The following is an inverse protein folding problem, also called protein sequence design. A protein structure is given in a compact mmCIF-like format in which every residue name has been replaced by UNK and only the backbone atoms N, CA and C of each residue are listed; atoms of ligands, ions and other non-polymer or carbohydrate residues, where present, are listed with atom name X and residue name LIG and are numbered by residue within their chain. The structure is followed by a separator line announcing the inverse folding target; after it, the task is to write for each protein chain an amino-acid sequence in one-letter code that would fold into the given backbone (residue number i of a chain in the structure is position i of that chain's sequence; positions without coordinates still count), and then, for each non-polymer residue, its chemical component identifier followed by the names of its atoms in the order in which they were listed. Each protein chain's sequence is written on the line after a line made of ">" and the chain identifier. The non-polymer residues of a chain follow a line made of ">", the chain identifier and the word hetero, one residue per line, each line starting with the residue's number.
data_IF_396639739998
#
_entry.id   IF_396639739998
#
_cell.length_a   1.000
_cell.length_b   1.000
_cell.length_c   1.000
_cell.angle_alpha   90.00
_cell.angle_beta   90.00
_cell.angle_gamma   90.00
#
_symmetry.space_group_name_H-M   'P 1'
#
loop_
_entity.id
_entity.type
_entity.pdbx_description
1 polymer ?
#
# COMPACT_ATOMS: atom_id res chain seq x y z
N UNK A 1 -44.42 6.69 74.66
CA UNK A 1 -43.68 7.85 74.96
C UNK A 1 -43.42 8.32 74.09
N UNK A 2 -43.36 9.21 72.86
CA UNK A 2 -42.89 10.75 72.93
C UNK A 2 -41.97 10.84 73.93
N UNK A 3 -41.36 11.83 72.90
CA UNK A 3 -41.30 12.61 71.61
C UNK A 3 -39.89 13.01 71.34
N UNK A 4 -40.23 13.88 70.27
CA UNK A 4 -39.79 15.48 70.52
C UNK A 4 -38.47 15.89 71.16
N UNK A 5 -37.88 16.98 70.54
CA UNK A 5 -37.74 18.16 69.27
C UNK A 5 -36.68 18.33 69.42
N UNK A 6 -35.80 19.27 68.16
CA UNK A 6 -35.55 20.30 67.12
C UNK A 6 -34.76 21.32 67.63
N UNK A 7 -34.12 22.04 66.54
CA UNK A 7 -33.67 23.41 66.52
C UNK A 7 -31.59 22.99 67.00
N UNK A 8 -31.07 23.62 66.37
CA UNK A 8 -31.17 24.66 65.28
C UNK A 8 -29.72 25.19 64.76
N UNK A 9 -29.29 25.50 63.58
CA UNK A 9 -27.86 26.37 63.26
C UNK A 9 -26.98 26.85 64.02
N UNK A 10 -25.82 26.63 63.52
CA UNK A 10 -25.43 28.37 62.67
C UNK A 10 -23.99 27.70 62.60
N UNK A 11 -22.95 28.23 61.53
CA UNK A 11 -22.14 28.00 60.78
C UNK A 11 -20.25 28.89 61.63
N UNK A 12 -19.39 28.52 61.42
CA UNK A 12 -18.18 29.10 61.12
C UNK A 12 -17.44 28.16 60.52
N UNK A 13 -16.73 28.28 59.09
CA UNK A 13 -15.86 27.58 58.67
C UNK A 13 -14.33 27.90 58.75
N UNK A 14 -13.32 27.17 58.86
CA UNK A 14 -11.67 26.77 58.17
C UNK A 14 -11.24 25.67 57.96
N UNK A 15 -10.53 26.37 56.75
CA UNK A 15 -9.98 25.05 56.07
C UNK A 15 -8.76 25.05 56.92
N UNK A 16 -8.47 23.55 56.71
CA UNK A 16 -7.25 23.49 56.32
C UNK A 16 -6.88 21.98 55.71
N UNK A 17 -6.26 21.22 54.70
CA UNK A 17 -6.15 20.30 53.71
C UNK A 17 -5.47 19.26 54.44
N UNK A 18 -6.16 18.02 54.75
CA UNK A 18 -5.73 16.96 54.41
C UNK A 18 -5.75 15.48 53.21
N UNK A 19 -4.79 14.93 52.76
CA UNK A 19 -5.39 14.00 52.22
C UNK A 19 -5.97 12.83 52.60
N UNK A 20 -7.13 12.81 51.35
CA UNK A 20 -7.98 11.58 50.46
C UNK A 20 -6.90 10.90 49.43
N UNK A 21 -6.03 9.85 49.84
CA UNK A 21 -5.51 8.80 49.34
C UNK A 21 -6.84 8.25 48.66
N UNK A 22 -7.53 8.56 47.36
CA UNK A 22 -7.84 7.88 46.90
C UNK A 22 -7.02 7.08 45.51
N UNK A 23 -6.34 5.79 46.11
CA UNK A 23 -5.88 5.02 44.80
C UNK A 23 -6.86 4.71 43.65
N UNK A 24 -6.62 6.09 42.85
CA UNK A 24 -6.73 5.72 41.00
C UNK A 24 -6.39 4.34 41.06
N UNK A 25 -7.41 3.06 40.80
CA UNK A 25 -7.15 2.01 39.71
C UNK A 25 -6.70 2.72 38.19
N UNK A 26 -5.72 3.05 38.42
CA UNK A 26 -5.52 3.13 36.65
C UNK A 26 -5.19 1.63 36.21
N UNK A 27 -6.06 1.63 35.35
CA UNK A 27 -5.92 0.02 34.49
C UNK A 27 -5.32 0.49 33.57
N UNK A 28 -4.14 0.20 33.47
CA UNK A 28 -3.58 0.89 32.28
C UNK A 28 -3.85 -0.56 31.29
N UNK A 29 -4.37 -0.41 30.23
CA UNK A 29 -4.97 -1.16 29.34
C UNK A 29 -3.46 -1.57 28.67
N UNK A 30 -3.43 -2.72 28.89
CA UNK A 30 -2.14 -3.34 28.22
C UNK A 30 -1.80 -2.98 26.96
N UNK A 31 -0.47 -1.94 26.59
CA UNK A 31 0.24 -2.30 25.71
C UNK A 31 0.42 -3.45 24.31
N UNK A 32 -1.04 -3.51 23.40
CA UNK A 32 -1.02 -4.50 22.14
C UNK A 32 -1.13 -3.82 21.45
N UNK A 33 -1.15 -2.18 21.01
CA UNK A 33 -1.16 -2.01 20.06
C UNK A 33 -0.11 -1.80 19.66
N UNK A 34 0.62 -1.12 20.67
CA UNK A 34 2.92 -0.87 20.11
C UNK A 34 3.37 -2.24 19.88
N UNK A 35 2.74 -3.52 19.78
CA UNK A 35 3.61 -4.60 19.75
C UNK A 35 3.62 -5.20 18.74
N UNK A 36 1.97 -4.99 18.17
CA UNK A 36 1.96 -5.21 16.33
C UNK A 36 2.23 -4.47 15.96
N UNK A 37 2.56 -2.92 15.96
CA UNK A 37 2.76 -2.19 15.42
C UNK A 37 4.31 -2.29 14.46
N UNK A 38 5.02 -2.50 16.35
CA UNK A 38 6.77 -2.78 15.76
C UNK A 38 6.92 -3.85 14.84
N UNK A 39 6.30 -4.90 15.37
CA UNK A 39 6.21 -6.45 14.73
C UNK A 39 5.65 -5.87 12.87
N UNK A 40 5.25 -4.76 12.77
CA UNK A 40 4.69 -4.50 11.18
C UNK A 40 5.74 -3.70 10.52
N UNK A 41 6.41 -2.71 11.02
CA UNK A 41 7.21 -2.26 10.73
C UNK A 41 8.53 -2.72 10.26
N UNK A 42 8.95 -3.47 11.61
CA UNK A 42 9.88 -5.10 11.30
C UNK A 42 9.84 -6.16 10.09
N UNK A 43 8.69 -6.16 9.62
CA UNK A 43 8.41 -6.95 8.50
C UNK A 43 8.10 -5.58 6.87
N UNK A 44 8.35 -4.72 7.37
CA UNK A 44 8.20 -3.33 6.30
C UNK A 44 9.34 -3.40 5.88
N UNK A 45 10.56 -3.14 7.10
CA UNK A 45 11.90 -2.80 7.09
C UNK A 45 13.09 -4.20 6.66
N UNK A 46 12.05 -5.50 6.40
CA UNK A 46 12.74 -6.89 6.18
C UNK A 46 12.20 -6.98 4.78
N UNK A 47 11.00 -6.64 4.40
CA UNK A 47 10.69 -6.22 2.76
C UNK A 47 11.65 -5.34 2.06
N UNK A 48 11.56 -4.38 2.87
CA UNK A 48 12.94 -3.75 1.87
C UNK A 48 13.81 -3.85 1.51
N UNK A 49 14.48 -4.53 2.40
CA UNK A 49 15.97 -5.16 2.64
C UNK A 49 15.80 -6.11 1.68
N UNK A 50 14.92 -7.03 1.40
CA UNK A 50 14.99 -8.19 0.94
C UNK A 50 14.84 -7.80 -0.80
N UNK A 51 14.02 -6.94 -1.15
CA UNK A 51 13.89 -6.31 -2.74
C UNK A 51 15.30 -5.72 -2.44
N UNK A 52 15.91 -4.55 -1.95
CA UNK A 52 16.95 -4.11 -2.13
C UNK A 52 18.25 -4.87 -2.70
N UNK A 53 17.94 -5.94 -2.22
CA UNK A 53 18.75 -7.39 -2.29
C UNK A 53 18.79 -8.04 -3.68
N UNK A 54 17.46 -7.82 -4.02
CA UNK A 54 16.96 -8.61 -5.28
C UNK A 54 17.69 -7.80 -6.50
N UNK A 55 17.62 -6.19 -6.11
CA UNK A 55 17.74 -4.95 -7.21
C UNK A 55 18.94 -5.06 -7.22
N UNK A 56 19.72 -5.32 -6.47
CA UNK A 56 21.59 -5.03 -6.60
C UNK A 56 21.72 -6.16 -7.23
N UNK A 57 21.72 -7.42 -6.86
CA UNK A 57 21.85 -8.70 -7.73
C UNK A 57 21.62 -8.51 -9.16
N UNK A 58 20.58 -7.72 -9.59
CA UNK A 58 20.27 -7.15 -10.91
C UNK A 58 20.95 -6.04 -11.38
N UNK A 59 22.02 -5.29 -10.69
CA UNK A 59 22.73 -4.47 -11.10
C UNK A 59 22.08 -3.18 -11.20
N UNK A 60 21.76 -3.09 -10.25
CA UNK A 60 20.26 -1.91 -9.55
C UNK A 60 19.99 -1.35 -8.46
N UNK A 61 19.15 -0.13 -8.20
CA UNK A 61 19.07 0.60 -6.91
C UNK A 61 17.44 0.21 -6.82
N UNK A 62 16.88 0.92 -5.67
CA UNK A 62 15.75 1.42 -5.47
C UNK A 62 15.13 2.37 -6.47
N UNK A 63 16.24 3.21 -6.33
CA UNK A 63 16.25 4.41 -6.99
C UNK A 63 16.56 4.72 -7.93
N UNK A 64 16.91 3.80 -8.43
CA UNK A 64 17.51 3.53 -10.43
C UNK A 64 16.09 3.30 -10.74
N UNK A 65 15.66 1.67 -10.01
CA UNK A 65 14.36 1.59 -10.87
C UNK A 65 13.17 2.50 -10.80
N UNK A 66 13.13 3.72 -9.80
CA UNK A 66 12.33 4.56 -9.52
C UNK A 66 12.71 5.57 -10.83
N UNK A 67 13.85 6.04 -10.68
CA UNK A 67 13.89 6.52 -11.78
C UNK A 67 13.47 6.36 -13.04
N UNK A 68 14.34 5.06 -13.66
CA UNK A 68 13.69 4.52 -14.97
C UNK A 68 11.87 4.36 -15.35
N UNK A 69 11.68 4.30 -14.12
CA UNK A 69 9.92 3.95 -14.69
C UNK A 69 9.31 5.35 -14.76
N UNK A 70 9.98 6.17 -14.17
CA UNK A 70 9.56 7.71 -14.34
C UNK A 70 9.78 8.10 -15.81
N UNK A 71 11.22 7.51 -16.34
CA UNK A 71 11.84 8.50 -17.08
C UNK A 71 10.66 7.36 -18.49
N UNK A 72 10.31 6.25 -18.00
CA UNK A 72 9.58 5.11 -19.34
C UNK A 72 8.10 5.88 -19.22
N UNK A 73 7.38 6.42 -18.11
CA UNK A 73 6.13 7.15 -18.26
C UNK A 73 5.72 8.56 -18.98
N UNK A 74 7.08 9.32 -18.75
CA UNK A 74 7.66 10.95 -19.38
C UNK A 74 7.27 9.71 -21.06
N UNK A 75 8.24 9.34 -21.45
CA UNK A 75 8.48 9.11 -22.61
C UNK A 75 7.00 8.53 -23.48
N UNK A 76 6.38 7.75 -22.73
CA UNK A 76 5.22 7.34 -23.38
C UNK A 76 3.90 8.96 -23.32
N UNK A 77 4.08 9.67 -22.19
CA UNK A 77 3.56 10.67 -21.80
C UNK A 77 3.74 11.74 -23.47
N UNK A 78 5.27 12.12 -23.58
CA UNK A 78 5.96 12.27 -24.82
C UNK A 78 4.96 12.53 -26.16
N UNK A 79 5.12 10.55 -26.08
CA UNK A 79 4.40 9.61 -27.38
C UNK A 79 3.09 9.94 -28.00
N UNK A 80 2.09 10.30 -26.36
CA UNK A 80 0.40 10.17 -26.54
C UNK A 80 -0.12 11.87 -27.13
N UNK A 81 -1.18 11.58 -27.56
CA UNK A 81 -2.11 12.45 -28.19
C UNK A 81 -3.06 12.95 -27.54
N UNK A 82 -3.35 11.64 -26.67
CA UNK A 82 -4.45 11.86 -25.46
C UNK A 82 -4.33 12.05 -24.05
N UNK A 83 -5.09 13.85 -24.20
CA UNK A 83 -4.89 14.46 -22.73
C UNK A 83 -5.21 13.72 -21.48
N UNK A 84 -6.26 12.70 -22.00
CA UNK A 84 -6.65 11.69 -20.71
C UNK A 84 -5.58 11.25 -19.92
N UNK A 85 -4.92 10.23 -21.05
CA UNK A 85 -3.52 9.44 -20.80
C UNK A 85 -2.11 10.36 -20.38
N UNK A 86 -2.28 11.25 -21.06
CA UNK A 86 -1.06 12.63 -20.73
C UNK A 86 -1.32 13.11 -18.90
N UNK A 87 -2.14 13.34 -18.72
CA UNK A 87 -2.86 13.68 -16.97
C UNK A 87 -3.05 12.36 -16.57
N UNK A 88 -2.86 11.65 -16.77
CA UNK A 88 -2.67 10.60 -15.74
C UNK A 88 -1.27 9.78 -15.37
N UNK A 89 -0.18 10.00 -16.93
CA UNK A 89 0.84 9.44 -16.63
C UNK A 89 1.88 10.80 -15.94
N UNK A 90 1.27 11.96 -16.13
CA UNK A 90 1.99 12.89 -15.11
C UNK A 90 1.57 12.47 -14.09
N UNK A 91 0.12 12.27 -13.09
CA UNK A 91 -0.44 11.98 -12.02
C UNK A 91 0.78 10.64 -11.57
N UNK A 92 1.05 10.00 -12.55
CA UNK A 92 2.23 8.43 -12.33
C UNK A 92 3.56 9.16 -11.75
N UNK A 93 3.89 9.89 -12.59
CA UNK A 93 5.29 10.38 -12.37
C UNK A 93 5.76 11.51 -11.37
N UNK A 94 4.82 12.35 -11.09
CA UNK A 94 4.25 12.99 -9.67
C UNK A 94 4.69 11.78 -8.55
N UNK A 95 3.67 11.21 -8.32
CA UNK A 95 4.15 9.77 -7.39
C UNK A 95 4.70 9.31 -7.46
N UNK A 96 5.44 9.01 -8.37
CA UNK A 96 7.01 8.40 -8.28
C UNK A 96 8.05 9.45 -7.33
N UNK A 97 7.95 10.44 -8.21
CA UNK A 97 8.37 11.48 -7.51
C UNK A 97 8.64 11.91 -5.74
N UNK A 98 7.70 11.97 -5.50
CA UNK A 98 7.11 11.88 -4.09
C UNK A 98 7.74 10.67 -3.36
N UNK A 99 7.33 9.49 -3.84
CA UNK A 99 7.94 8.47 -3.06
C UNK A 99 9.51 7.88 -3.49
N UNK A 100 9.99 8.42 -4.55
CA UNK A 100 11.56 8.76 -4.52
C UNK A 100 12.30 9.71 -3.23
N UNK A 101 11.55 10.95 -2.89
CA UNK A 101 11.94 12.00 -2.17
C UNK A 101 11.85 11.27 -0.72
N UNK A 102 10.87 10.27 -0.49
CA UNK A 102 9.93 9.69 1.48
C UNK A 102 10.66 8.81 1.25
N UNK A 103 11.54 8.16 0.11
CA UNK A 103 12.44 6.60 -0.18
C UNK A 103 14.36 7.15 0.47
N UNK A 104 14.27 8.61 -0.14
CA UNK A 104 15.89 9.13 0.33
C UNK A 104 15.61 9.56 2.06
N UNK A 105 14.83 9.95 2.27
CA UNK A 105 14.70 10.71 3.18
C UNK A 105 14.22 9.44 4.41
N UNK A 106 13.98 8.32 4.10
CA UNK A 106 13.90 7.24 4.92
C UNK A 106 15.37 6.60 4.69
N UNK A 107 15.98 6.28 4.06
CA UNK A 107 17.26 5.81 3.83
C UNK A 107 18.71 6.72 4.65
N UNK A 108 18.71 8.07 4.28
CA UNK A 108 19.15 9.22 4.75
C UNK A 108 18.92 9.39 6.41
N UNK A 109 17.63 9.11 7.02
CA UNK A 109 16.88 9.22 8.26
C UNK A 109 17.91 7.48 8.77
N UNK A 110 18.09 6.83 8.18
CA UNK A 110 18.38 5.20 8.88
C UNK A 110 19.71 5.21 8.89
N UNK A 111 20.52 5.88 8.06
CA UNK A 111 22.31 5.69 7.60
C UNK A 111 22.72 6.99 8.79
N UNK A 112 21.96 7.51 9.51
CA UNK A 112 22.96 8.61 10.25
C UNK A 112 22.90 7.86 11.50
N UNK A 113 22.05 6.77 11.42
CA UNK A 113 22.59 5.59 13.24
C UNK A 113 22.60 4.38 12.47
N UNK A 114 24.25 4.02 12.30
CA UNK A 114 24.72 3.07 12.05
C UNK A 114 23.93 2.14 13.46
N UNK A 115 23.49 0.33 13.03
CA UNK A 115 23.51 -0.18 13.35
C UNK A 115 23.72 -0.96 15.28
N UNK A 116 22.86 -1.41 16.01
CA UNK A 116 22.25 -1.95 17.13
C UNK A 116 21.82 -0.92 18.37
N UNK A 117 20.83 -0.78 18.49
CA UNK A 117 20.01 -1.20 19.36
C UNK A 117 18.61 -0.58 19.39
N UNK A 118 17.73 -1.37 19.32
CA UNK A 118 16.30 -1.62 20.07
C UNK A 118 16.07 -0.27 19.01
N UNK A 119 15.13 -0.34 17.64
CA UNK A 119 13.91 0.64 16.77
C UNK A 119 13.38 1.35 17.79
N UNK A 120 13.43 1.91 17.59
CA UNK A 120 12.52 3.35 17.95
C UNK A 120 12.50 4.36 16.93
N UNK A 121 12.29 4.51 15.50
CA UNK A 121 12.19 4.64 14.37
C UNK A 121 10.91 5.96 14.19
N UNK A 122 10.54 7.12 15.15
CA UNK A 122 9.43 7.94 15.22
C UNK A 122 10.31 8.97 14.77
N UNK A 123 10.73 9.27 13.68
CA UNK A 123 11.10 10.03 12.87
C UNK A 123 10.37 10.09 11.80
N UNK A 124 9.31 10.96 11.55
CA UNK A 124 8.60 11.74 10.67
C UNK A 124 8.61 11.04 9.43
N UNK A 125 8.01 9.76 9.15
CA UNK A 125 7.71 9.36 7.76
C UNK A 125 7.61 7.79 7.70
N UNK A 126 5.83 7.27 7.50
CA UNK A 126 5.77 6.32 7.31
C UNK A 126 6.31 4.74 6.97
N UNK A 127 6.22 3.88 7.16
CA UNK A 127 7.59 3.12 6.52
C UNK A 127 6.84 2.40 5.34
N UNK A 128 5.13 2.60 4.97
CA UNK A 128 4.56 2.18 3.78
C UNK A 128 4.93 3.05 2.96
N UNK A 129 5.56 4.68 2.86
CA UNK A 129 6.29 5.03 1.91
C UNK A 129 7.38 4.66 1.00
N UNK A 130 8.34 4.14 1.90
CA UNK A 130 9.54 3.25 1.49
C UNK A 130 9.30 1.70 1.16
N UNK A 131 8.59 1.16 1.74
CA UNK A 131 7.85 -0.14 1.32
C UNK A 131 7.40 -0.15 -0.43
N UNK A 132 6.27 0.83 -0.06
CA UNK A 132 5.76 0.80 -1.80
C UNK A 132 6.68 1.67 -2.87
N UNK A 133 7.68 2.95 -2.24
CA UNK A 133 8.61 2.63 -3.51
C UNK A 133 9.64 1.57 -3.75
N UNK A 134 10.12 1.02 -2.82
CA UNK A 134 10.69 -0.50 -3.25
C UNK A 134 9.67 -1.62 -4.20
N UNK A 135 8.65 -1.47 -3.81
CA UNK A 135 7.79 -2.83 -4.59
C UNK A 135 7.41 -1.77 -6.08
N UNK A 136 7.09 -0.87 -6.19
CA UNK A 136 6.73 0.32 -7.30
C UNK A 136 8.33 -0.09 -8.20
N UNK A 137 9.42 -0.10 -7.53
CA UNK A 137 10.70 -0.10 -8.38
C UNK A 137 11.21 -1.46 -8.36
N UNK A 138 10.72 -2.49 -7.76
CA UNK A 138 10.91 -3.71 -8.39
C UNK A 138 10.06 -4.04 -9.12
N UNK A 139 8.82 -3.93 -9.44
CA UNK A 139 7.38 -3.99 -10.23
C UNK A 139 8.53 -3.70 -11.85
N UNK A 140 8.62 -2.38 -11.94
CA UNK A 140 9.58 -1.51 -13.11
C UNK A 140 10.49 -2.51 -13.21
N UNK A 141 11.97 -3.05 -12.54
CA UNK A 141 13.05 -3.69 -12.91
C UNK A 141 12.60 -5.09 -13.35
N UNK A 142 11.29 -5.40 -12.94
CA UNK A 142 10.92 -6.86 -13.46
C UNK A 142 10.66 -6.69 -15.09
N UNK A 143 9.72 -5.64 -15.35
CA UNK A 143 8.74 -5.02 -16.70
C UNK A 143 7.96 -5.37 -16.72
N UNK A 144 6.69 -5.80 -15.24
CA UNK A 144 5.81 -5.35 -14.76
C UNK A 144 4.89 -4.39 -14.77
N UNK A 145 4.82 -3.96 -16.03
CA UNK A 145 4.38 -2.27 -16.24
C UNK A 145 3.07 -1.83 -15.30
N UNK A 146 2.31 -3.36 -15.45
CA UNK A 146 0.85 -2.89 -15.33
C UNK A 146 0.59 -2.79 -13.85
N UNK A 147 1.48 -3.98 -12.86
CA UNK A 147 1.32 -4.14 -11.96
C UNK A 147 2.18 -2.56 -11.12
N UNK A 148 3.12 -1.86 -11.51
CA UNK A 148 3.87 -0.49 -11.07
C UNK A 148 3.03 0.38 -11.27
N UNK A 149 1.94 0.20 -12.64
CA UNK A 149 0.83 1.64 -12.48
C UNK A 149 0.09 1.60 -11.56
N UNK A 150 -0.14 0.40 -11.32
CA UNK A 150 -1.96 0.26 -10.50
C UNK A 150 -1.66 0.07 -8.83
N UNK A 151 0.01 -0.06 -8.37
CA UNK A 151 0.23 0.53 -7.12
C UNK A 151 0.17 1.84 -6.96
N UNK A 152 1.21 2.57 -8.31
CA UNK A 152 1.09 3.89 -7.86
C UNK A 152 -0.02 4.59 -8.17
N UNK A 153 -1.33 4.11 -8.92
CA UNK A 153 -2.02 4.74 -8.69
C UNK A 153 -3.10 4.62 -7.33
N UNK A 154 -3.43 3.09 -6.88
CA UNK A 154 -3.03 3.16 -5.43
C UNK A 154 -3.18 4.32 -4.13
N UNK A 155 -1.37 4.39 -4.47
CA UNK A 155 -0.96 5.52 -3.95
C UNK A 155 -1.59 6.84 -3.93
N UNK A 156 -1.96 7.24 -5.22
CA UNK A 156 -2.43 8.58 -5.31
C UNK A 156 -4.02 8.97 -5.22
N UNK A 157 -4.91 7.49 -5.27
CA UNK A 157 -5.73 8.14 -5.46
C UNK A 157 -6.38 7.95 -4.13
N UNK A 158 -7.60 8.30 -3.75
CA UNK A 158 -7.90 9.35 -2.66
C UNK A 158 -9.51 8.89 -3.06
N UNK A 159 -10.12 8.39 -3.68
CA UNK A 159 -11.38 8.03 -3.69
C UNK A 159 -11.42 6.81 -3.26
N UNK A 160 -12.26 6.12 -2.32
CA UNK A 160 -12.65 4.67 -2.85
C UNK A 160 -13.59 4.08 -3.47
N UNK A 161 -13.26 3.27 -4.07
CA UNK A 161 -13.79 2.20 -5.45
C UNK A 161 -14.22 3.09 -6.51
N UNK A 162 -13.17 3.95 -6.69
CA UNK A 162 -13.18 4.87 -8.18
C UNK A 162 -12.92 3.93 -9.21
N UNK A 163 -13.35 4.32 -10.59
CA UNK A 163 -13.00 3.60 -11.76
C UNK A 163 -11.74 4.10 -12.33
N UNK A 164 -10.74 2.72 -12.55
CA UNK A 164 -9.25 3.43 -13.14
C UNK A 164 -9.28 2.74 -14.28
N UNK A 165 -9.35 2.94 -15.05
CA UNK A 165 -8.80 2.37 -16.47
C UNK A 165 -7.19 2.45 -16.76
N UNK A 166 -6.08 1.73 -16.90
CA UNK A 166 -4.81 1.72 -16.83
C UNK A 166 -4.05 2.06 -17.84
N UNK A 167 -2.61 2.40 -18.26
CA UNK A 167 -2.26 3.05 -19.91
C UNK A 167 -1.89 1.14 -20.30
N UNK A 168 -1.09 0.75 -19.23
CA UNK A 168 -0.88 -0.30 -19.45
C UNK A 168 -2.23 -1.78 -19.42
N UNK A 169 -3.11 -1.02 -19.39
CA UNK A 169 -4.29 -2.09 -19.58
C UNK A 169 -4.57 -2.95 -20.63
N UNK A 170 -3.85 -2.75 -21.73
CA UNK A 170 -3.49 -3.21 -23.02
C UNK A 170 -3.05 -4.41 -23.31
N UNK A 171 -2.07 -4.81 -22.15
CA UNK A 171 -1.40 -5.78 -21.81
C UNK A 171 -2.21 -7.13 -21.63
N UNK A 172 -3.72 -7.41 -21.04
CA UNK A 172 -4.66 -8.35 -20.92
C UNK A 172 -4.84 -8.82 -21.60
N UNK A 173 -4.99 -8.40 -23.28
CA UNK A 173 -4.63 -8.92 -23.97
C UNK A 173 -3.85 -9.87 -24.63
N UNK A 174 -2.67 -9.65 -24.49
CA UNK A 174 -1.11 -10.36 -24.55
C UNK A 174 -1.57 -11.64 -24.24
N UNK A 175 -1.97 -11.83 -23.02
CA UNK A 175 -2.25 -13.06 -22.01
C UNK A 175 -2.88 -14.46 -22.80
N UNK A 176 -2.08 -15.63 -22.45
CA UNK A 176 -2.41 -16.58 -22.91
C UNK A 176 -3.69 -16.94 -22.27
N UNK A 177 -4.04 -16.89 -21.21
CA UNK A 177 -5.41 -16.26 -20.23
C UNK A 177 -6.76 -15.79 -21.14
N UNK A 178 -6.56 -14.71 -21.72
CA UNK A 178 -6.87 -14.20 -22.15
C UNK A 178 -7.47 -14.58 -23.44
N UNK A 179 -6.40 -15.23 -24.26
CA UNK A 179 -6.34 -15.41 -25.55
C UNK A 179 -7.50 -16.81 -25.77
N UNK A 180 -7.55 -17.54 -24.17
CA UNK A 180 -8.62 -18.79 -24.15
C UNK A 180 -9.91 -18.52 -23.98
N UNK A 181 -10.04 -17.28 -23.32
CA UNK A 181 -11.43 -16.32 -23.15
C UNK A 181 -11.94 -15.78 -24.07
N UNK A 182 -11.14 -15.27 -24.78
CA UNK A 182 -11.65 -14.38 -25.82
C UNK A 182 -12.02 -15.20 -27.22
N UNK A 183 -11.34 -17.22 -27.01
CA UNK A 183 -11.42 -17.81 -28.25
C UNK A 183 -13.34 -18.61 -28.16
N UNK A 184 -13.17 -18.34 -26.97
CA UNK A 184 -14.02 -19.03 -25.77
C UNK A 184 -15.61 -18.76 -26.58
N UNK A 185 -16.63 -20.08 -26.32
CA UNK A 185 -18.58 -19.08 -26.60
C UNK A 185 -19.03 -18.38 -25.68
N UNK A 186 -18.18 -18.37 -24.26
CA UNK A 186 -19.11 -17.85 -23.00
C UNK A 186 -18.64 -16.39 -23.14
N UNK A 187 -19.64 -15.51 -23.23
CA UNK A 187 -19.62 -14.12 -23.21
C UNK A 187 -19.23 -13.35 -21.73
N UNK A 188 -19.53 -13.47 -20.61
CA UNK A 188 -19.01 -13.38 -19.22
C UNK A 188 -18.48 -14.75 -18.10
N UNK A 189 -17.52 -14.00 -17.88
CA UNK A 189 -17.25 -14.90 -15.98
C UNK A 189 -16.07 -14.54 -15.31
N UNK A 190 -15.43 -15.44 -14.90
CA UNK A 190 -14.11 -15.09 -13.87
C UNK A 190 -13.04 -15.64 -14.34
N UNK A 191 -11.99 -15.50 -13.92
CA UNK A 191 -10.62 -16.32 -14.25
C UNK A 191 -9.82 -15.52 -13.35
N UNK A 192 -8.32 -16.56 -13.64
CA UNK A 192 -7.11 -16.09 -12.77
C UNK A 192 -6.11 -16.23 -13.83
N UNK A 193 -4.79 -14.93 -13.42
CA UNK A 193 -3.78 -15.05 -14.20
C UNK A 193 -2.92 -16.04 -13.35
N UNK A 194 -2.29 -17.09 -13.75
CA UNK A 194 -1.42 -17.40 -13.21
C UNK A 194 0.18 -17.39 -13.23
N UNK A 195 0.83 -17.26 -11.79
CA UNK A 195 2.17 -16.66 -11.83
C UNK A 195 2.94 -17.76 -12.54
N UNK A 196 3.17 -17.86 -13.76
CA UNK A 196 3.92 -18.88 -14.94
C UNK A 196 3.42 -18.05 -16.27
N UNK A 197 4.11 -18.48 -17.17
CA UNK A 197 4.39 -18.17 -18.78
C UNK A 197 5.08 -16.97 -18.75
N UNK A 198 4.90 -15.89 -19.61
CA UNK A 198 5.38 -15.04 -19.90
C UNK A 198 5.79 -14.09 -19.10
N UNK A 199 6.80 -13.18 -19.15
CA UNK A 199 6.67 -11.52 -18.70
C UNK A 199 5.17 -10.83 -18.28
N UNK A 200 4.63 -11.13 -19.81
CA UNK A 200 3.35 -10.32 -19.59
C UNK A 200 1.98 -11.15 -18.42
N UNK A 201 2.27 -12.44 -18.09
CA UNK A 201 1.70 -13.26 -17.84
C UNK A 201 1.89 -13.06 -16.20
N UNK A 202 3.48 -12.99 -15.82
CA UNK A 202 3.97 -12.73 -14.57
C UNK A 202 3.29 -11.26 -13.61
N UNK A 203 3.41 -9.92 -14.69
CA UNK A 203 2.62 -8.85 -15.00
C UNK A 203 0.96 -8.94 -14.13
N UNK A 204 0.53 -9.51 -14.58
CA UNK A 204 -0.98 -9.79 -14.85
C UNK A 204 -1.56 -10.49 -13.77
N UNK A 205 -0.84 -11.61 -13.03
CA UNK A 205 -0.73 -12.04 -12.20
C UNK A 205 -0.37 -11.48 -10.51
N UNK A 206 0.69 -10.33 -11.13
CA UNK A 206 0.47 -9.38 -9.59
C UNK A 206 -0.07 -8.14 -9.88
N UNK A 207 -0.75 -8.03 -10.51
CA UNK A 207 -1.54 -6.82 -11.12
C UNK A 207 -2.83 -6.95 -10.83
N UNK A 208 -3.59 -8.17 -10.96
CA UNK A 208 -5.23 -8.39 -11.20
C UNK A 208 -5.18 -9.98 -10.44
N UNK A 209 -4.14 -11.16 -10.72
CA UNK A 209 -4.45 -12.39 -10.05
C UNK A 209 -5.93 -12.98 -10.42
N UNK A 210 -7.25 -12.64 -9.85
CA UNK A 210 -8.31 -12.83 -9.86
C UNK A 210 -8.94 -12.07 -10.15
N UNK A 211 -9.96 -12.13 -11.55
CA UNK A 211 -10.16 -11.28 -12.41
C UNK A 211 -12.24 -11.96 -12.64
N UNK A 212 -12.63 -10.64 -13.37
CA UNK A 212 -14.45 -11.07 -14.04
C UNK A 212 -14.12 -10.26 -15.11
N UNK A 213 -14.61 -10.85 -15.99
CA UNK A 213 -14.48 -10.58 -17.50
C UNK A 213 -15.68 -10.49 -17.96
N UNK A 214 -16.44 -9.61 -19.39
CA UNK A 214 -17.42 -9.49 -20.11
C UNK A 214 -16.92 -9.24 -21.84
N UNK A 215 -17.17 -10.03 -22.53
CA UNK A 215 -17.32 -9.37 -24.03
C UNK A 215 -18.17 -8.86 -24.64
N UNK A 216 -19.00 -8.11 -23.70
CA UNK A 216 -20.20 -7.57 -24.40
C UNK A 216 -20.76 -5.74 -23.66
N UNK A 217 -20.26 -4.99 -23.80
CA UNK A 217 -20.51 -4.31 -25.59
C UNK A 217 -19.06 -4.76 -25.77
N UNK A 218 -17.77 -5.03 -25.23
CA UNK A 218 -16.50 -4.79 -25.69
C UNK A 218 -15.72 -6.07 -24.81
N UNK A 219 -14.84 -6.58 -25.08
CA UNK A 219 -13.91 -7.20 -24.10
C UNK A 219 -13.03 -6.13 -22.71
N UNK A 220 -13.60 -7.09 -21.89
CA UNK A 220 -13.20 -6.20 -20.62
C UNK A 220 -12.83 -7.02 -19.50
N UNK A 221 -11.53 -6.76 -18.94
CA UNK A 221 -11.58 -7.42 -17.70
C UNK A 221 -11.76 -6.24 -16.46
N UNK A 222 -12.13 -6.58 -15.03
CA UNK A 222 -12.09 -5.34 -14.27
C UNK A 222 -12.00 -6.53 -13.23
N UNK A 223 -11.51 -5.89 -11.90
CA UNK A 223 -11.52 -6.34 -10.81
C UNK A 223 -11.21 -5.31 -9.33
N UNK A 224 -10.84 -5.59 -8.57
CA UNK A 224 -11.30 -4.57 -7.49
C UNK A 224 -9.36 -4.78 -7.01
N UNK A 225 -8.51 -3.62 -7.52
CA UNK A 225 -7.19 -3.54 -6.70
C UNK A 225 -7.21 -3.39 -5.21
N UNK A 226 -7.60 -4.16 -4.49
CA UNK A 226 -7.03 -4.79 -3.12
C UNK A 226 -6.33 -5.70 -2.61
N UNK A 227 -5.26 -5.44 -1.33
CA UNK A 227 -4.64 -6.31 -0.71
C UNK A 227 -5.32 -7.25 0.42
N UNK A 228 -4.80 -8.55 0.37
CA UNK A 228 -5.43 -9.72 1.56
C UNK A 228 -4.19 -10.23 2.01
N UNK A 229 -4.04 -10.84 3.50
CA UNK A 229 -2.84 -11.39 3.39
C UNK A 229 -2.73 -12.62 3.24
N UNK A 230 -1.70 -13.10 3.13
CA UNK A 230 -1.75 -15.06 2.95
C UNK A 230 -1.75 -15.53 1.96
N UNK A 231 -1.71 -14.27 0.73
CA UNK A 231 -2.26 -15.30 -0.64
C UNK A 231 -0.66 -15.45 -1.36
N UNK A 232 -0.29 -15.10 -1.17
CA UNK A 232 1.70 -15.24 -1.76
C UNK A 232 3.15 -15.33 -0.98
N UNK A 233 3.91 -16.22 -1.67
CA UNK A 233 4.83 -16.78 -0.61
C UNK A 233 6.11 -16.28 -1.53
N UNK A 234 7.35 -15.84 -0.59
CA UNK A 234 8.41 -15.17 -1.39
C UNK A 234 8.81 -13.91 -0.45
N UNK A 235 9.39 -13.10 -1.86
CA UNK A 235 9.58 -11.72 -2.10
C UNK A 235 8.24 -11.09 -2.44
N UNK A 236 7.39 -11.74 -3.08
CA UNK A 236 5.50 -12.21 -3.52
C UNK A 236 4.81 -11.66 -2.28
N UNK A 237 4.71 -12.58 -1.11
CA UNK A 237 4.38 -12.63 -0.07
C UNK A 237 4.59 -11.50 0.60
N UNK A 238 6.06 -11.20 0.72
CA UNK A 238 6.84 -10.11 1.35
C UNK A 238 5.90 -8.37 0.89
N UNK A 239 6.09 -8.39 -0.30
CA UNK A 239 5.39 -7.56 -1.12
C UNK A 239 3.92 -6.94 -0.95
N UNK A 240 3.11 -8.35 -1.18
CA UNK A 240 1.58 -8.28 -0.63
C UNK A 240 1.20 -7.88 0.53
N UNK A 241 1.79 -8.27 1.46
CA UNK A 241 1.72 -8.28 2.68
C UNK A 241 1.79 -6.96 3.53
N UNK A 242 3.31 -6.36 2.32
CA UNK A 242 3.35 -4.50 2.93
C UNK A 242 2.26 -3.95 2.30
N UNK A 243 1.63 -4.14 1.26
CA UNK A 243 0.22 -2.98 0.63
C UNK A 243 -0.79 -3.54 1.25
N UNK A 244 -1.11 -5.17 1.53
CA UNK A 244 -2.30 -5.04 2.78
C UNK A 244 -2.06 -4.33 3.97
N UNK A 245 -0.86 -3.86 4.74
CA UNK A 245 -0.77 -3.03 5.90
C UNK A 245 -1.05 -1.56 5.57
N UNK A 246 -0.02 -1.36 4.22
CA UNK A 246 -0.42 0.32 3.80
C UNK A 246 -2.08 0.45 3.34
N UNK A 247 -2.80 -0.42 2.91
CA UNK A 247 -4.14 -0.22 2.74
C UNK A 247 -4.95 -0.18 4.16
N UNK A 248 -4.59 -1.65 4.63
CA UNK A 248 -5.14 -0.59 6.56
C UNK A 248 -5.16 0.24 6.78
N UNK A 249 -4.22 1.00 7.09
CA UNK A 249 -3.62 2.44 7.35
C UNK A 249 -3.95 3.39 6.70
N UNK A 250 -4.53 3.26 5.45
CA UNK A 250 -5.20 4.45 4.59
C UNK A 250 -4.25 4.74 3.63
N UNK A 251 -3.18 4.22 3.65
CA UNK A 251 -2.09 5.27 2.96
C UNK A 251 -2.31 4.59 1.34
N UNK A 252 -3.07 3.46 1.23
CA UNK A 252 -3.47 2.78 -0.41
C UNK A 252 -4.54 2.90 -0.07
N UNK A 253 -5.48 3.52 -1.18
CA UNK A 253 -6.91 3.83 -1.67
C UNK A 253 -7.22 2.85 -2.31
N UNK A 254 -8.34 1.65 -2.18
CA UNK A 254 -8.93 0.90 -3.46
C UNK A 254 -9.60 1.40 -4.22
N UNK A 255 -9.89 0.57 -5.34
CA UNK A 255 -10.08 1.16 -6.26
C UNK A 255 -10.69 0.09 -7.46
N UNK A 256 -11.34 0.27 -8.29
CA UNK A 256 -11.93 -0.35 -9.64
C UNK A 256 -11.20 -0.76 -10.53
N UNK A 257 -10.16 -1.46 -10.92
CA UNK A 257 -9.17 -1.78 -12.52
C UNK A 257 -9.99 -1.93 -13.48
N UNK A 258 -9.83 -1.37 -14.69
CA UNK A 258 -10.94 -1.63 -15.79
C UNK A 258 -10.27 -2.00 -17.33
N UNK A 259 -9.31 -2.83 -17.10
CA UNK A 259 -8.51 -3.42 -18.63
C UNK A 259 -8.79 -3.87 -19.52
N UNK A 260 -8.65 -3.14 -21.07
CA UNK A 260 -9.38 -3.40 -22.41
C UNK A 260 -8.58 -3.58 -23.59
#
# INVERSE_FOLDING_TARGET
>A
MEGKIFKLLLTVSFTFSTLFASSAVSDAMPSSNASTVNSMNQHLEESILLIQEDLEKQGTSIEAGLTDLALLFEQQKQGSSDLKEIEKLEQLVSTIGDLSTDYKNYKNGDLSTNKKNNITLQAQGSIYAPAVAAIASWFGSQGYLLSAELLLHAKDNTIYMSNYSPAYGSRVRSSSVTQRILASSARSGSGEFPNSGGQIDRDLYYAIHYFNWTKTPSFLISDVYDFAPGQYSGLAGTAVNAMYFAQQEGYLTPYKVLCR
#
